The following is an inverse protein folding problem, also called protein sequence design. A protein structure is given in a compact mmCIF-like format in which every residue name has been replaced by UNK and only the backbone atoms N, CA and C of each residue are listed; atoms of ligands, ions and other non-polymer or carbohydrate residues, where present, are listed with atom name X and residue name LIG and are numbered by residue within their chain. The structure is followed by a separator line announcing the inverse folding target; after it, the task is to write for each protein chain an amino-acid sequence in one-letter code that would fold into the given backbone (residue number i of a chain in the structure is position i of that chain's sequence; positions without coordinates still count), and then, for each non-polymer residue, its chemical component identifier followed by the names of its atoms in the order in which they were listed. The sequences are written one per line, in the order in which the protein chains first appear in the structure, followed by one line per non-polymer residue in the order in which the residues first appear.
data_IF_335353370608
#
_entry.id   IF_335353370608
#
_cell.length_a   1.000
_cell.length_b   1.000
_cell.length_c   1.000
_cell.angle_alpha   90.00
_cell.angle_beta   90.00
_cell.angle_gamma   90.00
#
_symmetry.space_group_name_H-M   'P 1'
#
loop_
_entity.id
_entity.type
_entity.pdbx_description
1 polymer ?
#
# COMPACT_ATOMS: atom_id res chain seq x y z
N UNK A 1 -13.86 -3.87 21.33
CA UNK A 1 -13.89 -2.33 20.43
C UNK A 1 -13.46 -2.76 19.19
N UNK A 2 -14.54 -3.26 18.26
CA UNK A 2 -14.20 -3.27 16.83
C UNK A 2 -12.99 -1.97 16.58
N UNK A 3 -12.03 -2.48 15.67
CA UNK A 3 -11.12 -1.63 15.61
C UNK A 3 -11.18 -1.86 14.01
N UNK A 4 -11.79 -0.81 13.52
CA UNK A 4 -12.44 -0.28 12.09
C UNK A 4 -11.09 -0.44 11.28
N UNK A 5 -10.36 -1.39 10.58
CA UNK A 5 -9.18 -1.42 9.63
C UNK A 5 -8.74 -0.15 9.77
N UNK A 6 -7.54 0.39 10.04
CA UNK A 6 -7.32 1.76 9.29
C UNK A 6 -6.75 1.82 8.21
N UNK A 7 -6.80 0.69 7.21
CA UNK A 7 -5.88 0.71 6.33
C UNK A 7 -4.99 0.01 5.32
N UNK A 8 -4.46 0.61 3.95
CA UNK A 8 -3.38 -0.23 3.00
C UNK A 8 -2.21 0.72 2.90
N UNK A 9 -1.25 -0.23 3.34
CA UNK A 9 0.34 0.68 3.28
C UNK A 9 0.41 0.64 1.43
N UNK A 10 0.53 2.07 0.75
CA UNK A 10 1.01 1.84 -0.49
C UNK A 10 2.64 2.37 -0.18
N UNK A 11 3.72 1.83 -0.64
CA UNK A 11 4.88 2.07 -0.94
C UNK A 11 5.03 3.05 -1.93
N UNK A 12 5.64 4.24 -1.68
CA UNK A 12 5.74 4.99 -2.79
C UNK A 12 7.32 5.06 -3.23
N UNK A 13 7.77 4.52 -4.34
CA UNK A 13 8.95 3.94 -4.86
C UNK A 13 8.72 4.69 -6.17
N UNK A 14 7.82 4.72 -6.57
CA UNK A 14 7.47 5.86 -8.04
C UNK A 14 6.09 6.76 -7.76
N UNK A 15 6.36 8.31 -7.85
CA UNK A 15 5.25 9.34 -7.54
C UNK A 15 4.25 8.93 -8.65
N UNK A 16 4.74 8.61 -10.08
CA UNK A 16 3.64 9.04 -10.61
C UNK A 16 2.84 7.99 -10.94
N UNK A 17 3.43 7.05 -10.59
CA UNK A 17 2.34 5.50 -10.73
C UNK A 17 1.47 5.37 -9.38
N UNK A 18 2.32 6.17 -8.18
CA UNK A 18 1.34 6.74 -6.52
C UNK A 18 0.22 7.47 -6.82
N UNK A 19 0.31 8.07 -7.35
CA UNK A 19 -0.37 9.29 -7.59
C UNK A 19 -1.75 8.80 -8.76
N UNK A 20 -1.44 8.30 -9.80
CA UNK A 20 -2.47 7.54 -10.74
C UNK A 20 -3.17 6.40 -9.80
N UNK A 21 -2.79 5.22 -9.34
CA UNK A 21 -3.13 3.78 -8.66
C UNK A 21 -4.33 4.79 -7.85
N UNK A 22 -3.76 5.59 -6.99
CA UNK A 22 -4.83 6.45 -5.93
C UNK A 22 -6.19 7.75 -6.38
N UNK A 23 -5.68 7.96 -7.53
CA UNK A 23 -6.56 8.74 -8.39
C UNK A 23 -7.82 7.66 -9.05
N UNK A 24 -7.12 6.49 -9.43
CA UNK A 24 -8.16 5.63 -9.93
C UNK A 24 -9.08 4.71 -8.93
N UNK A 25 -8.45 4.43 -7.78
CA UNK A 25 -9.19 4.10 -6.35
C UNK A 25 -10.24 5.24 -5.74
N UNK A 26 -9.51 6.53 -6.04
CA UNK A 26 -10.59 7.19 -6.15
C UNK A 26 -12.23 7.70 -6.74
N UNK A 27 -11.82 7.26 -8.05
CA UNK A 27 -12.50 7.38 -8.85
C UNK A 27 -13.72 6.24 -9.08
N UNK A 28 -13.59 5.07 -8.85
CA UNK A 28 -14.02 3.91 -8.43
C UNK A 28 -14.55 3.93 -6.89
N UNK A 29 -14.50 4.50 -5.86
CA UNK A 29 -15.35 4.76 -5.08
C UNK A 29 -16.10 6.05 -4.41
N UNK A 30 -17.83 5.83 -4.52
CA UNK A 30 -18.38 6.35 -4.75
C UNK A 30 -18.28 7.85 -3.44
N UNK A 31 -17.64 7.41 -2.16
CA UNK A 31 -18.06 8.15 -1.54
C UNK A 31 -17.68 8.17 -0.27
N UNK A 32 -16.44 7.15 0.19
CA UNK A 32 -15.77 7.52 1.00
C UNK A 32 -14.53 7.74 1.24
N UNK A 33 -13.93 8.50 2.03
CA UNK A 33 -12.02 8.96 2.45
C UNK A 33 -11.23 7.48 2.09
N UNK A 34 -10.10 8.16 1.27
CA UNK A 34 -9.62 6.32 1.25
C UNK A 34 -8.96 6.21 2.30
N UNK A 35 -8.84 4.91 2.41
CA UNK A 35 -8.13 4.50 3.08
C UNK A 35 -6.30 3.82 3.13
N UNK A 36 -6.03 4.59 2.66
CA UNK A 36 -4.39 4.64 1.99
C UNK A 36 -4.18 5.10 2.89
N UNK A 37 -2.46 4.59 3.36
CA UNK A 37 -1.77 5.28 3.84
C UNK A 37 -0.67 4.52 3.05
N UNK A 38 0.05 6.67 2.94
CA UNK A 38 1.41 6.03 1.64
C UNK A 38 2.61 6.37 2.26
N UNK A 39 3.84 5.75 1.76
CA UNK A 39 5.05 5.69 2.69
C UNK A 39 6.13 6.05 1.80
N UNK A 40 7.46 6.99 1.93
CA UNK A 40 7.96 7.18 0.70
C UNK A 40 8.89 8.67 1.27
N UNK A 41 10.05 8.63 0.35
CA UNK A 41 10.86 9.75 0.66
C UNK A 41 9.97 11.30 0.48
N UNK A 42 9.15 11.35 -0.75
CA UNK A 42 8.74 12.48 -1.49
C UNK A 42 7.65 13.07 -0.75
N UNK A 43 7.73 13.85 0.60
CA UNK A 43 7.00 14.23 1.76
C UNK A 43 6.07 15.48 1.12
N UNK A 44 6.51 16.42 0.22
CA UNK A 44 5.98 17.63 -0.21
C UNK A 44 4.75 16.80 -1.27
N UNK A 45 4.80 15.63 -1.88
CA UNK A 45 3.71 15.37 -3.13
C UNK A 45 3.07 14.14 -2.10
N UNK A 46 3.26 13.50 -1.08
CA UNK A 46 2.21 13.06 -0.33
C UNK A 46 1.84 14.21 0.72
N UNK A 47 2.14 14.75 1.37
CA UNK A 47 1.27 15.87 2.04
C UNK A 47 0.25 16.55 1.29
N UNK A 48 0.33 16.97 -0.53
CA UNK A 48 -0.27 17.40 -1.44
C UNK A 48 -1.43 16.48 -1.97
N UNK A 49 -1.35 15.07 -1.88
CA UNK A 49 -2.46 13.95 -1.62
C UNK A 49 -3.39 14.05 -0.72
N UNK A 50 -3.00 14.31 1.26
CA UNK A 50 -3.76 14.26 1.83
C UNK A 50 -5.03 15.13 1.83
N UNK A 51 -3.84 16.50 1.37
CA UNK A 51 -4.76 17.76 1.63
C UNK A 51 -6.06 17.89 0.42
N UNK A 52 -5.50 16.97 -0.46
CA UNK A 52 -6.65 16.41 -1.48
C UNK A 52 -7.79 15.59 -1.13
N UNK A 53 -7.49 14.80 0.37
CA UNK A 53 -8.37 13.65 0.62
C UNK A 53 -7.98 12.59 0.03
N UNK A 54 -7.12 12.25 -0.61
CA UNK A 54 -6.40 10.95 -1.74
C UNK A 54 -5.67 10.02 -0.86
N UNK A 55 -5.34 10.69 0.44
CA UNK A 55 -4.63 9.05 1.34
C UNK A 55 -5.06 9.89 2.80
N UNK A 56 -5.03 9.09 3.72
CA UNK A 56 -5.67 9.10 5.17
C UNK A 56 -4.51 9.77 5.53
N UNK A 57 -3.43 9.18 5.57
CA UNK A 57 -2.10 9.84 6.16
C UNK A 57 -0.85 9.76 5.25
N UNK A 58 0.32 9.81 5.85
CA UNK A 58 1.15 10.07 5.08
C UNK A 58 2.54 9.64 6.12
N UNK A 59 3.74 8.69 5.68
CA UNK A 59 4.65 8.86 6.15
C UNK A 59 6.20 8.84 5.71
N UNK A 60 6.83 9.71 6.46
CA UNK A 60 8.34 9.54 5.51
C UNK A 60 8.77 8.47 6.27
N UNK A 61 9.52 7.92 4.97
CA UNK A 61 10.49 6.38 4.48
C UNK A 61 11.50 6.32 3.59
N UNK A 62 12.60 6.84 3.59
CA UNK A 62 14.04 5.98 2.76
C UNK A 62 13.99 4.98 3.46
N UNK A 63 13.52 4.19 1.91
CA UNK A 63 12.96 2.09 1.53
C UNK A 63 14.97 1.96 1.39
N UNK A 64 15.50 2.45 1.10
CA UNK A 64 16.89 1.77 1.15
C UNK A 64 17.82 2.20 2.88
N UNK A 65 17.14 2.88 3.66
CA UNK A 65 17.54 2.91 5.43
C UNK A 65 16.66 2.17 6.19
N UNK A 66 17.12 0.76 6.26
CA UNK A 66 16.69 0.25 7.23
C UNK A 66 16.10 0.84 8.54
N UNK A 67 16.81 1.46 9.43
CA UNK A 67 16.69 2.54 10.45
C UNK A 67 15.18 2.92 10.25
N UNK A 68 15.15 3.98 9.28
CA UNK A 68 14.19 4.57 8.52
C UNK A 68 12.82 3.19 8.55
N UNK A 69 12.64 2.44 7.92
CA UNK A 69 12.07 0.71 7.62
C UNK A 69 11.25 0.50 9.19
N UNK A 70 12.34 0.57 10.09
CA UNK A 70 11.78 0.18 11.18
C UNK A 70 11.40 1.73 11.99
N UNK A 71 11.59 2.82 11.88
CA UNK A 71 10.98 3.49 12.41
C UNK A 71 8.99 3.37 11.92
N UNK A 72 9.45 3.97 10.55
CA UNK A 72 7.90 3.45 9.97
C UNK A 72 7.18 2.34 9.96
N UNK A 73 7.92 1.31 10.29
CA UNK A 73 6.97 0.21 10.99
C UNK A 73 6.77 0.38 12.43
N UNK A 74 7.40 0.80 13.34
CA UNK A 74 7.24 1.16 14.88
C UNK A 74 6.14 2.37 14.95
N UNK A 75 5.57 3.18 13.65
CA UNK A 75 5.27 4.52 13.69
C UNK A 75 3.44 3.75 12.86
N UNK A 76 3.19 2.68 11.91
CA UNK A 76 2.65 2.14 11.86
C UNK A 76 1.70 1.56 12.56
N UNK A 77 2.54 0.66 13.72
CA UNK A 77 2.04 -0.54 14.68
C UNK A 77 1.47 0.51 15.60
N UNK A 78 1.96 1.26 16.40
CA UNK A 78 1.33 2.55 16.93
C UNK A 78 0.16 3.10 16.75
N UNK A 79 0.00 3.68 15.19
CA UNK A 79 -0.92 4.34 15.11
C UNK A 79 -1.57 4.33 13.94
N UNK A 80 -1.74 2.62 13.57
CA UNK A 80 -2.45 2.14 12.36
C UNK A 80 -2.69 0.48 11.81
N UNK A 81 -3.63 -0.42 12.13
CA UNK A 81 -4.13 -1.22 11.36
C UNK A 81 -3.99 -1.54 10.38
N UNK A 82 -2.65 -1.88 10.11
CA UNK A 82 -2.34 -1.76 8.50
C UNK A 82 -2.97 -3.22 7.69
N UNK A 83 -3.86 -3.52 6.66
CA UNK A 83 -4.53 -4.81 6.50
C UNK A 83 -3.55 -5.64 5.53
N UNK A 84 -2.98 -5.02 4.41
CA UNK A 84 -1.85 -5.00 3.67
C UNK A 84 -1.29 -4.03 2.91
N UNK A 85 0.14 -4.47 2.08
CA UNK A 85 0.82 -3.44 1.64
C UNK A 85 0.56 -3.75 -0.26
N UNK A 86 0.35 -2.34 -0.42
CA UNK A 86 0.60 -2.49 -2.02
C UNK A 86 1.86 -1.83 -2.69
N UNK A 87 2.15 -2.44 -3.53
CA UNK A 87 3.84 -2.52 -4.24
C UNK A 87 3.85 -2.23 -5.69
N UNK A 88 4.45 -1.29 -6.42
CA UNK A 88 4.77 -1.82 -7.70
C UNK A 88 5.28 -2.63 -8.01
N UNK A 89 4.91 -3.26 -9.13
CA UNK A 89 5.15 -4.72 -9.74
C UNK A 89 6.48 -4.54 -10.19
N UNK A 90 6.47 -3.62 -10.82
CA UNK A 90 8.15 -3.08 -11.44
C UNK A 90 9.10 -2.54 -10.71
N UNK A 91 9.35 -1.82 -9.97
CA UNK A 91 9.75 -1.34 -8.85
C UNK A 91 10.21 -2.40 -7.82
N UNK A 92 9.50 -3.68 -7.56
CA UNK A 92 9.57 -4.55 -6.75
C UNK A 92 10.87 -6.07 -7.22
N UNK A 93 10.37 -5.93 -8.82
CA UNK A 93 11.26 -6.49 -9.47
C UNK A 93 12.53 -6.28 -10.23
N UNK A 94 12.72 -5.18 -9.75
CA UNK A 94 13.71 -4.69 -9.99
C UNK A 94 14.81 -4.09 -8.81
N UNK A 95 14.02 -3.88 -7.78
CA UNK A 95 14.60 -3.96 -6.40
C UNK A 95 15.91 -5.22 -6.26
N UNK A 96 16.92 -4.11 -5.32
CA UNK A 96 17.79 -5.42 -5.04
C UNK A 96 17.30 -6.27 -3.89
N UNK A 97 18.58 -7.11 -3.68
CA UNK A 97 17.94 -8.40 -2.58
C UNK A 97 17.38 -8.26 -1.20
N UNK A 98 18.37 -6.48 -1.00
CA UNK A 98 18.11 -6.13 0.36
C UNK A 98 16.85 -5.12 0.31
N UNK A 99 16.46 -4.43 -0.52
CA UNK A 99 15.41 -3.66 -0.67
C UNK A 99 14.23 -4.71 -0.99
N UNK A 100 14.43 -5.74 -1.69
CA UNK A 100 13.28 -6.83 -1.35
C UNK A 100 12.96 -7.64 -0.21
N UNK A 101 14.09 -7.97 0.84
CA UNK A 101 14.02 -8.47 1.98
C UNK A 101 13.02 -7.43 2.77
N UNK A 102 13.22 -6.04 2.84
CA UNK A 102 12.39 -4.93 3.70
C UNK A 102 11.23 -5.31 2.97
N UNK A 103 11.05 -5.07 1.82
CA UNK A 103 9.61 -4.90 1.66
C UNK A 103 8.64 -6.51 1.69
N UNK A 104 9.29 -7.70 1.46
CA UNK A 104 8.86 -8.96 1.98
C UNK A 104 8.85 -8.91 3.56
N UNK A 105 9.82 -7.73 4.63
CA UNK A 105 9.66 -8.33 5.87
C UNK A 105 7.89 -7.06 6.16
N UNK A 106 7.98 -6.05 5.62
CA UNK A 106 6.40 -5.03 5.99
C UNK A 106 5.32 -5.74 6.43
N UNK A 107 5.05 -6.56 5.85
CA UNK A 107 3.64 -7.26 6.01
C UNK A 107 3.51 -8.64 5.30
N UNK A 108 2.77 -9.83 5.91
CA UNK A 108 2.40 -10.46 5.49
C UNK A 108 1.20 -10.56 4.29
N UNK A 109 0.62 -10.09 3.97
CA UNK A 109 -0.23 -9.62 2.95
C UNK A 109 -0.19 -8.84 2.38
N UNK A 110 0.98 -8.78 0.58
CA UNK A 110 1.48 -7.98 -0.20
C UNK A 110 0.90 -8.48 -1.12
N UNK A 111 0.09 -7.11 -2.17
CA UNK A 111 0.18 -6.76 -3.03
C UNK A 111 0.61 -6.51 -4.26
N UNK A 112 0.91 -7.00 -5.63
CA UNK A 112 2.29 -6.91 -6.62
C UNK A 112 0.83 -5.46 -7.59
N UNK A 113 0.86 -4.47 -7.81
CA UNK A 113 0.18 -3.56 -8.86
C UNK A 113 0.85 -3.24 -9.77
N UNK A 114 0.34 -3.90 -11.29
CA UNK A 114 1.29 -3.75 -12.37
C UNK A 114 0.45 -2.66 -13.30
N UNK A 115 0.38 -1.72 -13.73
CA UNK A 115 -0.32 -0.66 -14.68
C UNK A 115 -0.45 -1.36 -16.15
N UNK A 116 -1.25 -1.24 -16.40
CA UNK A 116 -1.57 -1.65 -18.22
C UNK A 116 -2.23 -0.69 -18.93
N UNK A 117 -2.76 -0.88 -20.25
CA UNK A 117 -3.19 -0.29 -21.21
C UNK A 117 -5.07 -0.36 -20.57
N UNK A 118 -5.25 -1.05 -20.16
CA UNK A 118 -6.12 -0.67 -19.81
C UNK A 118 -6.65 -0.82 -18.33
N UNK A 119 -5.54 -0.32 -17.40
CA UNK A 119 -5.92 -0.24 -16.18
C UNK A 119 -5.29 -0.25 -15.06
N UNK A 120 -5.53 -0.97 -13.86
CA UNK A 120 -4.93 -1.38 -13.15
C UNK A 120 -4.73 -3.21 -12.75
N UNK A 121 -3.28 -4.22 -13.12
CA UNK A 121 -3.99 -5.43 -12.44
C UNK A 121 -3.20 -5.77 -11.11
N UNK A 122 -3.97 -6.52 -10.46
CA UNK A 122 -2.99 -6.89 -8.98
C UNK A 122 -3.02 -8.15 -8.72
N UNK A 123 -1.77 -8.74 -8.41
CA UNK A 123 -1.49 -9.92 -7.49
C UNK A 123 -1.05 -10.43 -6.75
N UNK A 124 -1.44 -11.18 -5.99
CA UNK A 124 -0.78 -11.55 -4.35
C UNK A 124 0.84 -11.67 -4.66
N UNK A 125 1.35 -10.98 -3.80
CA UNK A 125 2.75 -12.06 -4.07
C UNK A 125 2.78 -12.67 -2.75
N UNK A 126 3.67 -13.85 -3.47
CA UNK A 126 3.39 -15.17 -2.30
C UNK A 126 4.93 -15.95 -1.78
N UNK A 127 5.64 -14.93 -2.01
CA UNK A 127 6.90 -15.28 -1.09
C UNK A 127 6.53 -15.29 0.22
N UNK A 128 7.25 -15.59 1.04
CA UNK A 128 7.34 -15.71 2.21
C UNK A 128 7.18 -15.22 3.32
N UNK A 129 6.31 -14.48 3.96
CA UNK A 129 6.83 -13.23 4.51
C UNK A 129 7.63 -13.38 5.96
N UNK A 130 8.74 -12.33 6.25
CA UNK A 130 9.74 -12.36 7.04
C UNK A 130 9.15 -11.43 8.43
N UNK A 131 8.68 -12.52 9.61
CA UNK A 131 8.16 -11.12 10.63
C UNK A 131 9.00 -10.68 11.49
N UNK A 132 9.35 -9.44 11.73
CA UNK A 132 10.77 -9.03 12.08
C UNK A 132 10.13 -7.81 12.70
N UNK A 133 11.47 -6.98 13.56
CA UNK A 133 11.15 -5.32 13.60
C UNK A 133 11.09 -4.65 12.43
N UNK A 134 11.00 -4.91 11.33
CA UNK A 134 10.77 -4.31 10.29
C UNK A 134 9.30 -4.46 10.20
N UNK A 135 8.57 -5.34 10.52
CA UNK A 135 7.14 -5.50 10.26
C UNK A 135 5.96 -4.57 10.75
N UNK A 136 4.98 -3.92 9.95
CA UNK A 136 3.83 -3.54 10.88
C UNK A 136 2.89 -3.98 11.43
N UNK A 137 2.89 -5.07 11.19
CA UNK A 137 1.81 -6.25 11.80
C UNK A 137 2.43 -7.33 12.43
N UNK A 138 2.99 -7.41 13.49
CA UNK A 138 3.63 -8.91 14.09
C UNK A 138 3.16 -9.54 14.55
N UNK A 139 1.65 -9.49 14.97
CA UNK A 139 0.49 -10.69 14.42
C UNK A 139 -0.51 -11.40 13.57
N UNK A 140 -0.08 -12.10 13.22
CA UNK A 140 -0.89 -12.69 12.04
C UNK A 140 -2.74 -12.61 12.77
N UNK A 141 -2.72 -13.08 13.65
CA UNK A 141 -4.26 -13.55 14.02
C UNK A 141 -4.91 -11.99 13.91
N UNK A 142 -6.11 -12.56 13.05
CA UNK A 142 -7.29 -11.23 12.74
C UNK A 142 -6.73 -10.10 11.50
N UNK A 143 -5.86 -10.71 10.70
CA UNK A 143 -5.91 -10.07 9.39
C UNK A 143 -7.00 -10.76 8.24
N UNK A 144 -7.68 -9.99 7.39
CA UNK A 144 -8.74 -10.32 6.90
C UNK A 144 -7.83 -11.19 5.89
N UNK A 145 -9.25 -12.64 5.35
CA UNK A 145 -8.31 -13.30 4.43
C UNK A 145 -7.73 -12.79 3.26
N UNK A 146 -6.82 -12.65 2.69
CA UNK A 146 -6.09 -12.45 1.52
C UNK A 146 -6.45 -12.39 0.06
N UNK A 147 -7.09 -13.98 -0.29
CA UNK A 147 -7.48 -14.07 -1.54
C UNK A 147 -9.22 -13.14 -1.42
N UNK A 148 -10.03 -12.93 -0.51
CA UNK A 148 -11.11 -11.90 -0.30
C UNK A 148 -10.86 -10.69 -0.53
N UNK A 149 -9.37 -9.98 0.09
CA UNK A 149 -8.86 -8.43 -0.08
C UNK A 149 -8.12 -8.59 -1.40
N UNK A 150 -7.81 -9.72 -2.04
CA UNK A 150 -7.61 -9.63 -3.41
C UNK A 150 -8.75 -9.07 -4.52
N UNK A 151 -9.72 -9.83 -4.18
CA UNK A 151 -11.27 -9.80 -4.89
C UNK A 151 -11.70 -8.68 -4.74
N UNK A 152 -11.56 -8.00 -3.60
CA UNK A 152 -12.57 -6.62 -3.48
C UNK A 152 -11.12 -5.76 -4.43
N UNK A 153 -9.93 -5.47 -4.64
CA UNK A 153 -9.03 -4.81 -4.64
C UNK A 153 -9.62 -4.47 -6.21
N UNK A 154 -9.03 -6.11 -6.68
CA UNK A 154 -9.26 -6.12 -8.77
C UNK A 154 -10.73 -5.89 -8.50
N UNK A 155 -11.62 -6.11 -8.25
CA UNK A 155 -13.04 -5.19 -8.53
C UNK A 155 -12.57 -3.94 -8.49
N UNK A 156 -12.20 -3.53 -7.32
CA UNK A 156 -11.81 -2.08 -7.51
C UNK A 156 -10.98 -1.44 -8.50
N UNK A 157 -9.92 -2.01 -8.77
CA UNK A 157 -8.77 -1.78 -9.58
C UNK A 157 -9.15 -2.23 -11.00
N UNK A 158 -9.82 -3.16 -11.68
CA UNK A 158 -10.48 -3.50 -13.00
C UNK A 158 -11.47 -3.26 -13.54
N UNK A 159 -12.42 -2.50 -12.72
CA UNK A 159 -13.47 -1.73 -13.14
C UNK A 159 -13.34 -1.15 -13.88
N UNK A 160 -14.28 -0.72 -15.34
CA UNK A 160 -14.35 0.44 -16.35
C UNK A 160 -14.46 1.53 -15.20
N UNK A 161 -13.73 2.37 -15.49
CA UNK A 161 -14.39 3.82 -15.30
C UNK A 161 -15.56 4.22 -15.75
N UNK A 162 -16.46 4.35 -14.67
CA UNK A 162 -17.73 5.39 -15.22
C UNK A 162 -17.44 6.98 -16.47
N UNK A 163 -17.23 6.50 -17.67
CA UNK A 163 -17.42 7.69 -18.69
C UNK A 163 -18.55 8.25 -18.08
N UNK A 164 -18.15 9.23 -17.23
CA UNK A 164 -19.25 10.91 -17.07
C UNK A 164 -19.53 10.99 -18.26
N UNK A 165 -20.86 11.29 -19.17
CA UNK A 165 -20.99 11.88 -20.13
C UNK A 165 -21.69 13.24 -20.21
#
# INVERSE_FOLDING_TARGET
MNALSDGLLLVDSNWDFSQELVEHLQNVRSSQASNIIIAGDNTKQMLKMMFKEQIKDYCYCDFDNEISVSELASYLHRHHNINAVLLYSLDYHLATEEQRFIFDSLHPHRFLIEQTPQGFQITKQHSQALINHLSCHPDTAGLPDPDLMLAKLTGLLCGKAKVAG
#
